data_IF_868257979784
#
_entry.id   IF_868257979784
#
_cell.length_a   1.000
_cell.length_b   1.000
_cell.length_c   1.000
_cell.angle_alpha   90.00
_cell.angle_beta   90.00
_cell.angle_gamma   90.00
#
_symmetry.space_group_name_H-M   'P 1'
#
loop_
_entity.id
_entity.type
_entity.pdbx_description
1 polymer ?
#
# COMPACT_ATOMS: atom_id res chain seq x y z
N UNK A 1 -28.36 14.86 -1.06
CA UNK A 1 -27.31 13.80 -0.69
C UNK A 1 -26.54 15.02 -0.27
N UNK A 2 -25.57 15.07 1.04
CA UNK A 2 -24.30 15.82 1.79
C UNK A 2 -23.48 14.77 1.13
N UNK A 3 -22.58 15.61 0.01
CA UNK A 3 -21.26 14.70 -0.47
C UNK A 3 -20.54 14.49 0.70
N UNK A 4 -20.02 13.41 0.73
CA UNK A 4 -19.01 13.15 2.13
C UNK A 4 -17.51 14.43 1.76
N UNK A 5 -17.67 15.17 2.58
CA UNK A 5 -16.33 16.22 2.34
C UNK A 5 -14.63 15.85 2.08
N UNK A 6 -14.44 15.14 3.07
CA UNK A 6 -13.52 13.71 3.54
C UNK A 6 -13.18 13.50 1.41
N UNK A 7 -14.49 12.42 1.56
CA UNK A 7 -14.38 11.53 0.39
C UNK A 7 -13.83 12.64 -0.75
N UNK A 8 -14.64 13.84 -0.92
CA UNK A 8 -14.48 14.76 -2.30
C UNK A 8 -13.41 15.41 -1.94
N UNK A 9 -12.53 15.83 -1.09
CA UNK A 9 -11.04 16.21 -0.34
C UNK A 9 -10.14 15.57 -1.42
N UNK A 10 -10.12 14.00 -1.03
CA UNK A 10 -9.37 13.06 -1.66
C UNK A 10 -9.07 13.12 -2.76
N UNK A 11 -10.39 12.84 -3.15
CA UNK A 11 -11.12 12.78 -4.87
C UNK A 11 -10.17 14.06 -5.45
N UNK A 12 -10.28 15.18 -5.26
CA UNK A 12 -9.55 16.40 -5.79
C UNK A 12 -8.74 16.08 -5.51
N UNK A 13 -7.47 15.85 -4.40
CA UNK A 13 -6.47 15.99 -3.89
C UNK A 13 -5.64 14.94 -5.38
N UNK A 14 -6.19 13.66 -5.08
CA UNK A 14 -5.66 12.70 -5.83
C UNK A 14 -5.25 12.85 -7.74
N UNK A 15 -6.41 13.39 -8.11
CA UNK A 15 -6.66 14.23 -9.42
C UNK A 15 -5.56 15.39 -9.45
N UNK A 16 -5.55 16.05 -8.68
CA UNK A 16 -4.68 17.06 -8.94
C UNK A 16 -3.14 16.29 -8.48
N UNK A 17 -3.37 15.41 -7.93
CA UNK A 17 -1.54 15.22 -8.06
C UNK A 17 -1.06 14.39 -8.92
N UNK A 18 -2.26 13.35 -9.52
CA UNK A 18 -1.58 13.16 -10.47
C UNK A 18 -1.39 14.20 -11.76
N UNK A 19 -2.55 15.42 -11.84
CA UNK A 19 -1.95 15.55 -13.18
C UNK A 19 -1.27 17.22 -12.86
N UNK A 20 -0.42 16.98 -11.82
CA UNK A 20 0.34 18.46 -11.88
C UNK A 20 1.32 18.02 -10.69
N UNK A 21 1.30 16.93 -9.76
CA UNK A 21 2.21 16.31 -9.18
C UNK A 21 2.23 16.95 -7.91
N UNK A 22 2.78 15.82 -6.74
CA UNK A 22 2.06 16.77 -5.42
C UNK A 22 2.99 17.78 -4.89
N UNK A 23 4.23 18.25 -5.39
CA UNK A 23 4.70 19.20 -4.73
C UNK A 23 4.04 20.91 -5.47
N UNK A 24 3.62 20.80 -6.56
CA UNK A 24 3.29 21.85 -7.24
C UNK A 24 1.64 21.57 -6.62
N UNK A 25 1.45 20.91 -6.38
CA UNK A 25 -0.39 21.40 -5.90
C UNK A 25 -0.20 22.00 -4.70
N UNK A 26 -1.52 22.93 -4.69
CA UNK A 26 -1.57 23.72 -3.14
C UNK A 26 -2.51 23.22 -2.52
N UNK A 27 -2.88 23.17 -1.02
CA UNK A 27 -4.15 23.00 -0.34
C UNK A 27 -5.68 24.26 -0.90
N UNK A 28 -5.15 25.21 -1.34
CA UNK A 28 -6.37 25.99 -2.12
C UNK A 28 -6.60 25.89 -3.32
N UNK A 29 -5.92 25.00 -4.28
CA UNK A 29 -6.48 24.50 -5.09
C UNK A 29 -7.07 23.53 -5.16
N UNK A 30 -6.84 22.58 -3.88
CA UNK A 30 -7.93 21.23 -3.58
C UNK A 30 -9.03 21.31 -2.86
N UNK A 31 -8.86 22.65 -2.42
CA UNK A 31 -10.53 22.97 -1.47
C UNK A 31 -11.09 23.61 -2.86
N UNK A 32 -10.86 24.18 -3.86
CA UNK A 32 -11.70 24.99 -5.11
C UNK A 32 -12.36 23.41 -6.17
N UNK A 33 -11.14 22.38 -6.20
CA UNK A 33 -11.37 21.78 -7.22
C UNK A 33 -12.51 20.16 -6.43
N UNK A 34 -12.54 20.17 -4.60
CA UNK A 34 -13.78 19.34 -3.72
C UNK A 34 -14.79 20.32 -3.95
N UNK A 35 -15.16 21.73 -4.09
CA UNK A 35 -16.17 22.49 -3.79
C UNK A 35 -16.62 22.51 -2.48
N UNK A 36 -15.53 22.63 -1.36
CA UNK A 36 -15.53 22.39 0.12
C UNK A 36 -14.68 24.18 0.32
N UNK A 37 -15.35 24.34 1.59
CA UNK A 37 -14.70 25.33 2.70
C UNK A 37 -13.04 24.97 2.75
N UNK A 38 -12.85 26.10 3.27
CA UNK A 38 -10.93 26.01 3.75
C UNK A 38 -11.29 25.07 5.33
N UNK A 39 -12.19 26.02 6.13
CA UNK A 39 -12.51 25.12 7.64
C UNK A 39 -12.48 23.83 7.56
N UNK A 40 -13.55 23.34 6.76
CA UNK A 40 -13.93 21.99 6.23
C UNK A 40 -12.43 21.14 5.98
N UNK A 41 -11.89 21.70 5.14
CA UNK A 41 -10.75 20.90 4.67
C UNK A 41 -9.81 20.48 6.26
N UNK A 42 -9.24 21.57 7.11
CA UNK A 42 -8.46 21.84 7.65
C UNK A 42 -9.12 20.89 9.34
N UNK A 43 -10.56 20.88 9.62
CA UNK A 43 -11.35 19.63 9.93
C UNK A 43 -10.94 18.72 9.94
N UNK A 44 -10.48 17.71 8.47
CA UNK A 44 -10.14 16.71 8.49
C UNK A 44 -8.47 16.57 8.12
N UNK A 45 -7.46 17.23 7.85
CA UNK A 45 -6.56 17.64 7.15
C UNK A 45 -5.54 18.22 7.76
N UNK A 46 -4.32 18.33 8.31
CA UNK A 46 -3.27 19.22 8.57
C UNK A 46 -2.62 19.40 7.68
N UNK A 47 -3.01 19.88 6.81
CA UNK A 47 -2.24 20.03 5.02
C UNK A 47 -2.42 19.28 4.41
N UNK A 48 -1.87 19.20 3.28
CA UNK A 48 -1.83 18.61 1.68
C UNK A 48 -1.17 16.85 1.86
N UNK A 49 0.18 17.35 2.94
CA UNK A 49 0.74 15.94 3.35
C UNK A 49 -0.02 15.09 4.13
N UNK A 50 -1.07 15.32 4.56
CA UNK A 50 -1.77 14.40 6.04
C UNK A 50 -2.72 13.37 4.71
N UNK A 51 -2.56 14.27 3.40
CA UNK A 51 -3.48 13.19 2.45
C UNK A 51 -2.90 12.22 1.62
N UNK A 52 -1.76 12.49 1.78
CA UNK A 52 -0.77 10.93 1.61
C UNK A 52 -0.70 9.91 1.92
N UNK A 53 -1.34 9.84 3.81
CA UNK A 53 -1.49 8.91 4.24
C UNK A 53 -3.14 8.04 3.49
N UNK A 54 -3.80 8.69 3.46
CA UNK A 54 -5.13 8.11 2.33
C UNK A 54 -4.41 7.31 1.31
N UNK A 55 -3.50 6.80 0.26
CA UNK A 55 -2.85 6.24 0.04
C UNK A 55 -3.03 4.81 0.02
N UNK A 56 -2.79 5.05 1.17
CA UNK A 56 -2.92 3.36 2.15
C UNK A 56 -3.95 2.66 2.40
N UNK A 57 -5.06 3.73 2.24
CA UNK A 57 -6.43 3.16 2.04
C UNK A 57 -6.54 2.87 0.67
N UNK A 58 -6.31 3.45 -0.37
CA UNK A 58 -6.43 3.13 -2.30
C UNK A 58 -5.97 1.56 -2.19
N UNK A 59 -4.46 1.57 -1.38
CA UNK A 59 -3.79 0.18 -1.29
C UNK A 59 -4.72 -1.08 -1.17
N UNK A 60 -5.11 -0.84 0.32
CA UNK A 60 -6.20 -1.24 1.18
C UNK A 60 -7.57 -2.16 0.45
N UNK A 61 -8.15 -0.96 -0.89
CA UNK A 61 -9.16 -1.12 -1.38
C UNK A 61 -8.50 -1.81 -2.18
N UNK A 62 -7.12 -1.49 -3.13
CA UNK A 62 -6.73 -2.52 -4.12
C UNK A 62 -6.71 -3.97 -3.56
N UNK A 63 -6.35 -4.60 -2.23
CA UNK A 63 -5.99 -5.43 -1.56
C UNK A 63 -7.51 -6.42 -1.47
N UNK A 64 -8.65 -5.87 -1.11
CA UNK A 64 -10.44 -6.29 -1.38
C UNK A 64 -9.87 -6.58 -2.45
N UNK A 65 -9.94 -5.95 -3.67
CA UNK A 65 -10.50 -5.89 -4.92
C UNK A 65 -9.39 -7.75 -5.28
N UNK A 66 -8.18 -7.46 -5.36
CA UNK A 66 -7.57 -8.84 -5.47
C UNK A 66 -7.63 -9.99 -4.41
N UNK A 67 -8.12 -10.08 -3.40
CA UNK A 67 -8.82 -11.24 -2.71
C UNK A 67 -10.05 -11.54 -3.43
N UNK A 68 -10.46 -10.83 -3.76
CA UNK A 68 -11.96 -11.53 -4.83
C UNK A 68 -11.49 -12.90 -5.80
N UNK A 69 -10.39 -12.23 -6.70
CA UNK A 69 -9.98 -13.03 -7.80
C UNK A 69 -8.54 -14.33 -7.52
N UNK A 70 -8.26 -14.32 -5.74
CA UNK A 70 -8.05 -15.59 -5.39
C UNK A 70 -7.78 -16.62 -6.02
N UNK A 71 -7.46 -17.74 -6.34
CA UNK A 71 -7.68 -19.34 -6.29
C UNK A 71 -7.30 -19.61 -4.90
N UNK A 72 -8.36 -20.09 -4.69
CA UNK A 72 -7.89 -20.98 -3.24
C UNK A 72 -7.73 -22.00 -3.12
N UNK A 73 -7.80 -22.80 -4.86
CA UNK A 73 -6.58 -24.18 -4.70
C UNK A 73 -5.41 -24.08 -4.96
N UNK A 74 -5.16 -23.16 -4.94
CA UNK A 74 -3.75 -22.71 -5.34
C UNK A 74 -2.76 -22.60 -3.83
N UNK A 75 -1.61 -23.03 -3.31
CA UNK A 75 -1.12 -23.15 -2.40
C UNK A 75 -1.16 -21.40 -1.58
N UNK A 76 -0.90 -21.22 -0.35
CA UNK A 76 -0.91 -20.11 0.23
C UNK A 76 0.26 -19.25 -0.12
N UNK A 77 1.52 -19.64 -0.60
CA UNK A 77 2.82 -19.27 -1.18
C UNK A 77 2.43 -18.57 -2.10
N UNK A 78 2.08 -19.06 -3.40
CA UNK A 78 1.52 -18.93 -4.25
C UNK A 78 0.60 -17.69 -4.62
N UNK A 79 -1.02 -17.41 -3.47
CA UNK A 79 -1.68 -17.16 -3.60
C UNK A 79 -0.92 -15.28 -2.67
N UNK A 80 -0.27 -15.27 -2.02
CA UNK A 80 0.45 -14.20 -1.37
C UNK A 80 1.48 -13.87 -2.28
N UNK A 81 2.53 -14.55 -3.19
CA UNK A 81 3.11 -14.17 -4.46
C UNK A 81 2.22 -13.67 -5.45
N UNK A 82 1.36 -14.00 -6.08
CA UNK A 82 0.10 -13.60 -6.61
C UNK A 82 -0.30 -11.99 -6.65
N UNK A 83 -0.97 -11.95 -4.61
CA UNK A 83 -0.79 -10.72 -4.95
C UNK A 83 0.15 -9.68 -4.63
N UNK A 84 1.36 -10.32 -4.63
CA UNK A 84 2.31 -8.81 -4.87
C UNK A 84 2.84 -8.46 -6.04
N UNK A 85 2.71 -9.49 -7.23
CA UNK A 85 2.40 -9.35 -8.45
C UNK A 85 1.44 -8.42 -8.55
N UNK A 86 0.51 -9.04 -8.72
CA UNK A 86 -0.84 -8.11 -9.16
C UNK A 86 -0.98 -6.47 -8.32
N UNK A 87 -0.38 -6.53 -7.04
CA UNK A 87 0.30 -4.88 -6.31
C UNK A 87 1.38 -4.40 -7.02
N UNK A 88 1.63 -4.91 -7.43
CA UNK A 88 2.87 -4.37 -8.32
C UNK A 88 3.08 -3.70 -9.36
N UNK A 89 2.27 -4.58 -10.06
CA UNK A 89 1.65 -4.10 -11.74
C UNK A 89 0.90 -2.76 -11.50
N UNK A 90 -0.11 -2.85 -10.18
CA UNK A 90 -1.41 -1.55 -10.24
C UNK A 90 -0.35 -0.76 -9.91
N UNK A 91 0.97 -0.68 -9.02
CA UNK A 91 1.59 0.27 -8.55
C UNK A 91 2.28 0.88 -9.63
N UNK A 92 3.06 0.36 -10.83
CA UNK A 92 3.58 0.22 -11.60
C UNK A 92 2.88 1.26 -12.51
N UNK A 93 1.75 0.91 -12.98
CA UNK A 93 0.92 1.71 -14.22
C UNK A 93 -0.36 2.74 -13.50
N UNK A 94 -0.54 2.59 -12.36
CA UNK A 94 -1.75 3.39 -11.59
C UNK A 94 -0.84 4.66 -10.87
N UNK A 95 0.11 4.41 -10.30
CA UNK A 95 0.26 5.25 -9.33
C UNK A 95 1.71 5.73 -9.46
N UNK A 96 1.29 7.52 -9.42
CA UNK A 96 2.63 8.36 -9.94
C UNK A 96 3.73 7.97 -9.08
N UNK A 97 4.91 8.03 -9.61
CA UNK A 97 6.37 7.14 -8.79
C UNK A 97 6.43 8.68 -7.75
N UNK A 98 6.33 9.85 -7.85
CA UNK A 98 6.54 10.55 -7.40
C UNK A 98 5.24 11.47 -5.73
N UNK A 99 4.38 10.44 -6.13
CA UNK A 99 3.00 10.11 -5.28
C UNK A 99 4.05 9.23 -3.66
N UNK A 100 4.02 8.03 -4.58
CA UNK A 100 4.87 6.55 -3.88
C UNK A 100 5.50 7.21 -2.99
N UNK A 101 6.39 8.04 -3.74
CA UNK A 101 7.92 8.74 -3.26
C UNK A 101 7.35 9.76 -1.76
N UNK A 102 6.46 10.42 -2.36
CA UNK A 102 5.93 11.47 -0.90
C UNK A 102 5.64 11.03 -0.05
N UNK A 103 4.67 9.43 -0.21
CA UNK A 103 3.96 9.09 0.80
C UNK A 103 5.25 8.16 1.86
N UNK A 104 6.78 7.56 0.56
CA UNK A 104 7.38 7.05 1.79
C UNK A 104 8.19 8.32 2.96
N UNK A 105 8.68 9.01 2.48
CA UNK A 105 9.36 10.32 2.93
C UNK A 105 8.51 10.95 4.11
N UNK A 106 7.02 10.55 4.19
CA UNK A 106 6.25 10.96 5.26
C UNK A 106 6.08 10.14 6.44
N UNK A 107 6.58 8.81 6.07
CA UNK A 107 6.35 8.05 7.08
C UNK A 107 7.22 7.96 8.03
N UNK A 108 8.78 8.74 7.84
CA UNK A 108 9.80 8.92 8.58
C UNK A 108 9.43 10.23 9.75
N UNK A 109 8.80 10.94 8.78
CA UNK A 109 8.01 12.06 9.70
C UNK A 109 7.71 11.70 11.17
N UNK A 110 8.59 12.08 12.11
CA UNK A 110 8.08 12.05 13.72
C UNK A 110 6.69 12.30 13.98
N UNK A 111 6.29 13.39 13.22
CA UNK A 111 4.96 14.48 13.72
C UNK A 111 4.00 13.92 12.58
N UNK A 112 4.55 12.74 11.29
CA UNK A 112 3.61 12.83 10.08
C UNK A 112 2.59 11.42 10.45
N UNK A 113 2.06 10.99 9.85
CA UNK A 113 1.29 9.38 9.59
C UNK A 113 2.15 8.40 9.62
N UNK A 114 2.04 7.69 10.34
CA UNK A 114 2.22 6.10 10.14
C UNK A 114 1.75 4.91 8.97
N UNK A 115 0.92 4.87 8.37
CA UNK A 115 0.30 4.12 7.93
C UNK A 115 0.80 3.06 7.21
N UNK A 116 1.79 3.44 6.67
CA UNK A 116 2.48 2.21 6.46
C UNK A 116 2.57 0.55 7.58
N UNK A 117 2.87 1.22 8.47
CA UNK A 117 2.68 0.30 9.47
C UNK A 117 2.05 -0.16 10.40
N UNK A 118 0.63 0.88 10.16
CA UNK A 118 -0.19 0.52 11.01
C UNK A 118 -1.41 -0.93 10.86
N UNK A 119 -0.84 -1.87 11.78
CA UNK A 119 -1.29 -3.08 11.47
C UNK A 119 -3.03 -3.52 11.98
N UNK A 120 -3.33 -2.42 12.08
CA UNK A 120 -4.79 -2.36 11.88
C UNK A 120 -5.47 -2.20 10.45
N UNK A 121 -4.44 -2.20 8.89
CA UNK A 121 -4.71 -1.74 8.03
C UNK A 121 -5.23 -3.52 7.22
N UNK A 122 -6.26 -3.45 5.69
CA UNK A 122 -6.73 -4.50 5.90
C UNK A 122 -5.74 -5.16 4.92
N UNK A 123 -4.30 -4.50 4.41
CA UNK A 123 -3.17 -5.01 4.03
C UNK A 123 -2.45 -6.09 4.88
N UNK A 124 -2.71 -5.98 6.45
CA UNK A 124 -1.92 -6.21 7.54
C UNK A 124 -2.56 -7.77 7.76
N UNK A 125 -4.00 -8.01 7.66
CA UNK A 125 -5.23 -8.41 8.17
C UNK A 125 -5.27 -9.76 6.90
N UNK A 126 -5.55 -9.87 5.48
CA UNK A 126 -5.20 -10.32 4.66
C UNK A 126 -4.04 -11.13 4.88
N UNK A 127 -3.16 -10.24 4.84
CA UNK A 127 -1.56 -11.61 4.49
C UNK A 127 -1.48 -12.81 6.10
N UNK A 128 -1.89 -12.17 7.84
CA UNK A 128 -1.70 -12.90 8.24
C UNK A 128 -2.71 -13.50 8.02
N UNK A 129 -3.89 -13.27 7.58
CA UNK A 129 -4.91 -14.57 7.18
C UNK A 129 -4.47 -15.82 6.51
N UNK A 130 -4.01 -15.36 5.49
CA UNK A 130 -3.12 -16.28 4.47
C UNK A 130 -2.22 -16.86 4.99
N UNK A 131 -1.10 -16.21 6.13
CA UNK A 131 -0.09 -16.80 6.26
C UNK A 131 -0.58 -18.12 7.95
N UNK A 132 -1.47 -17.94 8.74
CA UNK A 132 -2.19 -18.65 9.73
C UNK A 132 -2.69 -19.84 8.58
N UNK A 133 -3.58 -19.24 7.79
CA UNK A 133 -4.08 -20.58 7.05
C UNK A 133 -2.93 -21.61 6.54
N UNK A 134 -1.51 -20.89 5.75
CA UNK A 134 -0.67 -22.09 5.46
C UNK A 134 -0.10 -22.71 6.75
N UNK A 135 0.17 -22.14 7.79
CA UNK A 135 0.76 -22.94 9.32
C UNK A 135 -0.61 -23.83 9.25
N UNK A 136 -1.94 -23.64 9.44
CA UNK A 136 -2.80 -24.41 9.87
C UNK A 136 -2.41 -26.05 8.84
N UNK A 137 -2.07 -25.62 7.51
CA UNK A 137 -2.28 -26.86 6.30
C UNK A 137 -0.93 -27.09 6.38
N UNK A 138 -0.01 -26.95 7.10
CA UNK A 138 1.20 -27.56 7.18
C UNK A 138 2.18 -27.40 5.89
N UNK A 139 1.72 -26.42 5.33
CA UNK A 139 2.68 -25.61 4.55
C UNK A 139 3.40 -24.47 4.59
N UNK A 140 3.39 -23.42 6.09
CA UNK A 140 4.19 -22.25 6.65
C UNK A 140 4.79 -23.19 7.65
N UNK A 141 5.79 -23.03 8.50
CA UNK A 141 6.62 -23.11 9.46
C UNK A 141 5.82 -22.09 10.61
N UNK A 142 5.45 -23.13 11.91
CA UNK A 142 4.38 -22.37 13.34
C UNK A 142 5.82 -21.98 14.29
N UNK A 143 7.07 -22.47 13.81
CA UNK A 143 8.11 -21.68 14.41
C UNK A 143 8.13 -20.77 14.79
N UNK A 144 7.69 -19.52 13.46
CA UNK A 144 7.73 -17.99 13.27
C UNK A 144 6.25 -17.71 13.67
N UNK A 145 6.33 -16.66 14.26
CA UNK A 145 4.59 -16.52 14.43
C UNK A 145 3.96 -15.41 13.15
N UNK A 146 2.58 -15.96 12.59
CA UNK A 146 2.54 -15.48 11.26
C UNK A 146 2.41 -13.50 11.49
N UNK A 147 2.62 -13.23 12.90
CA UNK A 147 2.77 -11.93 12.65
C UNK A 147 4.29 -11.42 12.46
N UNK A 148 4.71 -12.43 12.82
CA UNK A 148 6.33 -11.80 12.23
C UNK A 148 6.87 -11.93 10.84
N UNK A 149 6.17 -13.38 10.54
CA UNK A 149 6.23 -13.59 9.23
C UNK A 149 5.55 -12.51 7.95
N UNK A 150 4.77 -11.48 8.57
CA UNK A 150 3.87 -10.79 7.59
C UNK A 150 4.60 -9.55 8.20
N UNK A 151 5.28 -9.72 9.10
CA UNK A 151 6.13 -8.29 9.55
C UNK A 151 7.25 -8.13 8.44
N UNK A 152 8.41 -9.31 8.21
CA UNK A 152 9.09 -9.24 7.24
C UNK A 152 8.90 -9.40 6.03
N UNK A 153 7.94 -10.19 5.84
CA UNK A 153 7.52 -9.83 4.79
C UNK A 153 6.98 -8.62 3.99
N UNK A 154 6.51 -7.44 4.66
CA UNK A 154 6.18 -6.61 4.89
C UNK A 154 7.33 -5.27 4.61
N UNK A 155 8.35 -5.48 5.29
CA UNK A 155 9.45 -4.97 5.38
C UNK A 155 10.14 -5.10 3.83
N UNK A 156 10.67 -6.37 3.17
CA UNK A 156 10.92 -6.71 2.00
C UNK A 156 9.82 -6.25 1.01
N UNK A 157 8.41 -6.24 1.09
CA UNK A 157 7.97 -5.46 -0.25
C UNK A 157 8.01 -3.88 -0.03
N UNK A 158 8.04 -3.23 0.91
CA UNK A 158 8.35 -1.95 1.28
C UNK A 158 9.69 -1.52 0.48
N UNK A 159 10.86 -2.10 0.75
CA UNK A 159 12.09 -2.17 0.59
C UNK A 159 12.16 -1.89 -0.90
N UNK A 160 11.77 -2.82 -1.49
CA UNK A 160 11.50 -2.99 -3.21
C UNK A 160 10.61 -1.90 -3.67
N UNK A 161 9.33 -1.39 -3.09
CA UNK A 161 8.77 0.28 -3.36
C UNK A 161 9.93 1.24 -2.95
N UNK A 162 10.76 1.34 -2.06
CA UNK A 162 11.41 2.10 -1.97
C UNK A 162 12.73 2.58 -3.05
N UNK A 163 13.23 1.42 -3.32
CA UNK A 163 14.53 1.01 -3.87
C UNK A 163 13.79 1.74 -5.73
N UNK A 164 12.56 1.15 -5.72
CA UNK A 164 12.13 1.54 -7.12
C UNK A 164 11.69 3.23 -6.99
N UNK A 165 11.45 3.56 -6.29
CA UNK A 165 11.38 5.06 -5.96
C UNK A 165 12.53 6.46 -5.94
N UNK A 166 13.64 5.34 -5.24
CA UNK A 166 15.20 5.91 -5.53
C UNK A 166 15.36 6.14 -7.01
N UNK A 167 14.99 4.89 -8.26
CA UNK A 167 15.09 4.86 -9.76
C UNK A 167 14.53 5.46 -10.40
N UNK A 168 13.33 6.70 -9.57
CA UNK A 168 12.27 7.55 -10.53
C UNK A 168 11.09 6.27 -11.42
N UNK A 169 11.45 5.48 -10.51
CA UNK A 169 10.01 4.54 -11.58
C UNK A 169 10.81 3.58 -12.82
N UNK A 170 12.13 3.46 -13.11
CA UNK A 170 12.97 3.26 -14.11
C UNK A 170 13.26 2.01 -14.38
N UNK A 171 13.35 1.61 -13.70
CA UNK A 171 13.04 -0.08 -13.62
C UNK A 171 11.96 -0.95 -13.14
N UNK A 172 11.20 -2.37 -13.88
CA UNK A 172 10.35 -3.05 -13.07
C UNK A 172 10.08 -3.46 -11.89
N UNK A 173 9.06 -3.07 -11.16
CA UNK A 173 8.66 -3.98 -10.07
C UNK A 173 8.60 -5.16 -10.65
N UNK A 174 8.21 -6.00 -11.40
CA UNK A 174 7.63 -6.98 -12.04
C UNK A 174 9.13 -8.02 -12.42
N UNK A 175 9.51 -8.57 -11.91
CA UNK A 175 11.26 -9.23 -12.12
C UNK A 175 11.64 -9.66 -11.26
N UNK A 176 12.78 -9.35 -10.84
CA UNK A 176 13.45 -9.56 -9.61
C UNK A 176 12.87 -8.73 -8.32
N UNK A 177 12.13 -7.77 -8.31
CA UNK A 177 11.54 -7.24 -6.84
C UNK A 177 10.77 -8.06 -6.85
N UNK A 178 9.82 -8.61 -6.93
CA UNK A 178 8.61 -9.71 -6.89
C UNK A 178 9.71 -10.95 -6.55
N UNK A 179 10.13 -11.17 -7.06
CA UNK A 179 11.25 -12.45 -6.75
C UNK A 179 11.77 -12.60 -5.34
N UNK A 180 12.72 -10.64 -5.02
CA UNK A 180 13.08 -10.81 -3.84
C UNK A 180 11.65 -11.07 -2.53
N UNK A 181 10.38 -10.12 -2.53
CA UNK A 181 9.75 -10.34 -1.99
C UNK A 181 9.20 -12.31 -1.62
N UNK A 182 9.09 -13.02 -2.60
CA UNK A 182 8.81 -14.23 -2.30
C UNK A 182 9.95 -14.81 -1.71
N UNK A 183 11.10 -15.04 -2.22
CA UNK A 183 12.28 -15.07 -1.37
C UNK A 183 12.23 -14.93 -0.02
N UNK A 184 11.47 -13.92 0.69
CA UNK A 184 11.51 -13.77 2.04
C UNK A 184 10.12 -15.00 2.75
N UNK A 185 9.46 -15.19 1.88
CA UNK A 185 8.07 -15.83 2.28
C UNK A 185 8.95 -17.34 2.08
N UNK A 186 9.60 -18.09 1.52
CA UNK A 186 9.88 -18.82 0.77
C UNK A 186 10.65 -19.54 2.14
N UNK A 187 11.45 -18.49 2.79
CA UNK A 187 12.27 -19.33 3.90
C UNK A 187 11.32 -19.66 5.29
N UNK A 188 9.94 -19.43 5.10
CA UNK A 188 9.09 -20.25 6.31
C UNK A 188 8.40 -21.33 5.53
N UNK A 189 8.32 -21.69 4.76
CA UNK A 189 8.04 -22.64 3.46
C UNK A 189 8.42 -24.08 3.97
N UNK A 190 7.53 -25.37 5.24
CA UNK A 190 8.36 -26.55 5.05
C UNK A 190 8.43 -27.28 3.70
N UNK A 191 10.09 -27.24 3.87
CA UNK A 191 10.60 -28.47 2.56
C UNK A 191 9.80 -29.67 2.87
N UNK A 192 9.41 -30.29 1.76
CA UNK A 192 8.77 -31.86 2.01
C UNK A 192 10.01 -32.29 1.76
#
# INVERSE_FOLDING_TARGET
MVRDARASIIHAAWSLFRDKGFDKTTVDEIIEKAGTAKGTFYHHFQGKSALLGTLSDLFDDKYHELEQRLDPQTSVVEQIGWLNVQFFDYIERDVPVEMLSALLASQLNPRGDRSLVNQKRYYFAIHRKLVAKGQENGEITKETSAHDIVRLYAITERSMLYDWCLYQGSQPLIGEPTRIVAETLKRFVIRQ
#
